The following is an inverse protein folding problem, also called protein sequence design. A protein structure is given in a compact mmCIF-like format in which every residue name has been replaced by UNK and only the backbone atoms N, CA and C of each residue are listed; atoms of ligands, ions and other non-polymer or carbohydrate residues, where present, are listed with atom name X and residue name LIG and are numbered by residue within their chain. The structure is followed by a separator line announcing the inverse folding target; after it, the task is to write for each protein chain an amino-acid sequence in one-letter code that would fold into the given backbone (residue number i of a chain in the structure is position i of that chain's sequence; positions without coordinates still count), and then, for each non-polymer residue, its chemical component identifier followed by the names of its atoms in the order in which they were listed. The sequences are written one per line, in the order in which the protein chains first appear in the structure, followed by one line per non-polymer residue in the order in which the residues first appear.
data_IF_523317797952
#
_entry.id   IF_523317797952
#
_cell.length_a   1.000
_cell.length_b   1.000
_cell.length_c   1.000
_cell.angle_alpha   90.00
_cell.angle_beta   90.00
_cell.angle_gamma   90.00
#
_symmetry.space_group_name_H-M   'P 1'
#
loop_
_entity.id
_entity.type
_entity.pdbx_description
1 polymer ?
#
# COMPACT_ATOMS: atom_id res chain seq x y z
N UNK A 1 -2.74 17.86 2.42
CA UNK A 1 -3.83 17.31 1.95
C UNK A 1 -2.80 15.62 2.31
N UNK A 2 -3.23 14.50 2.86
CA UNK A 2 -2.60 13.24 2.77
C UNK A 2 -2.75 12.30 1.36
N UNK A 3 -1.68 12.14 0.53
CA UNK A 3 -1.81 11.00 -0.44
C UNK A 3 -1.50 9.60 0.11
N UNK A 4 -2.76 8.68 -0.40
CA UNK A 4 -2.23 7.63 0.12
C UNK A 4 -2.38 6.85 -1.29
N UNK A 5 -1.33 5.72 -1.16
CA UNK A 5 -1.02 5.04 -2.30
C UNK A 5 -0.92 3.44 -1.89
N UNK A 6 -2.26 3.05 -2.48
CA UNK A 6 -2.13 1.46 -2.48
C UNK A 6 -1.54 0.64 -3.43
N UNK A 7 -1.08 -0.19 -3.20
CA UNK A 7 0.19 -1.20 -4.14
C UNK A 7 -0.47 -2.79 -3.94
N UNK A 8 -1.11 -3.27 -5.01
CA UNK A 8 -1.70 -4.38 -4.86
C UNK A 8 -1.31 -5.29 -6.37
N UNK A 9 -1.38 -6.71 -6.18
CA UNK A 9 -1.54 -7.53 -7.96
C UNK A 9 -2.94 -7.61 -8.12
N UNK A 10 -3.90 -7.65 -7.33
CA UNK A 10 -5.30 -7.56 -7.38
C UNK A 10 -5.76 -6.70 -9.03
N UNK A 11 -6.59 -7.43 -10.00
CA UNK A 11 -6.41 -6.51 -11.27
C UNK A 11 -7.77 -5.72 -10.79
N UNK A 12 -7.38 -4.84 -11.07
CA UNK A 12 -8.80 -3.33 -10.83
C UNK A 12 -10.21 -3.75 -11.24
N UNK A 13 -10.28 -4.18 -12.50
CA UNK A 13 -11.43 -4.54 -13.36
C UNK A 13 -12.14 -5.59 -13.26
N UNK A 14 -11.73 -6.85 -11.54
CA UNK A 14 -12.33 -7.56 -10.62
C UNK A 14 -13.31 -7.05 -9.86
N UNK A 15 -12.87 -5.76 -9.76
CA UNK A 15 -14.10 -4.83 -8.39
C UNK A 15 -14.61 -3.55 -8.77
N UNK A 16 -15.66 -3.53 -8.65
CA UNK A 16 -16.72 -2.44 -8.71
C UNK A 16 -16.15 -1.24 -8.29
N UNK A 17 -15.80 -1.47 -6.84
CA UNK A 17 -15.12 -0.24 -5.88
C UNK A 17 -13.67 0.28 -5.98
N UNK A 18 -13.42 -0.30 -6.96
CA UNK A 18 -11.61 0.10 -7.78
C UNK A 18 -11.53 1.03 -8.19
N UNK A 19 -13.16 1.55 -8.80
CA UNK A 19 -13.13 2.66 -9.84
C UNK A 19 -13.30 3.85 -9.19
N UNK A 20 -13.71 3.80 -7.76
CA UNK A 20 -13.24 5.01 -6.94
C UNK A 20 -11.97 5.71 -6.52
N UNK A 21 -11.15 4.59 -6.97
CA UNK A 21 -9.43 5.12 -7.29
C UNK A 21 -8.67 5.73 -8.41
N UNK A 22 -7.91 6.76 -8.33
CA UNK A 22 -6.88 6.59 -9.55
C UNK A 22 -6.18 5.83 -9.91
N UNK A 23 -6.33 5.15 -10.80
CA UNK A 23 -5.51 3.67 -10.99
C UNK A 23 -4.44 3.97 -12.01
N UNK A 24 -3.24 3.14 -11.48
CA UNK A 24 -1.88 3.68 -11.60
C UNK A 24 -1.73 2.46 -11.99
N UNK A 25 -1.44 1.62 -13.50
CA UNK A 25 -1.09 0.32 -13.68
C UNK A 25 0.39 0.34 -14.41
N UNK A 26 0.86 -0.51 -14.45
CA UNK A 26 1.94 -0.48 -14.84
C UNK A 26 2.50 -1.00 -15.94
N UNK A 27 3.10 -0.36 -17.32
CA UNK A 27 3.21 -1.56 -18.29
C UNK A 27 4.53 -2.46 -18.69
N UNK A 28 4.51 -3.19 -19.62
CA UNK A 28 5.42 -4.37 -20.09
C UNK A 28 6.73 -2.59 -19.35
N UNK A 29 6.56 -1.57 -20.14
CA UNK A 29 7.48 -0.56 -20.33
C UNK A 29 8.30 0.17 -18.91
N UNK A 30 6.92 -0.37 -18.21
CA UNK A 30 7.52 0.32 -16.87
C UNK A 30 8.59 -0.58 -15.80
N UNK A 31 8.59 -2.00 -16.58
CA UNK A 31 9.32 -2.97 -15.39
C UNK A 31 10.74 -3.20 -16.46
N UNK A 32 11.61 -3.26 -15.58
CA UNK A 32 13.20 -3.87 -15.85
C UNK A 32 13.28 -5.31 -16.14
N UNK A 33 14.35 -5.67 -16.75
CA UNK A 33 14.79 -7.17 -16.86
C UNK A 33 14.57 -8.16 -15.14
N UNK A 34 14.42 -7.36 -14.31
CA UNK A 34 14.53 -7.82 -13.05
C UNK A 34 13.41 -8.01 -12.30
N UNK A 35 12.25 -7.63 -13.17
CA UNK A 35 11.06 -7.46 -12.62
C UNK A 35 10.96 -6.59 -11.60
N UNK A 36 11.25 -5.63 -12.01
CA UNK A 36 11.52 -4.47 -10.83
C UNK A 36 10.91 -3.12 -11.74
N UNK A 37 10.30 -2.00 -10.99
CA UNK A 37 9.55 -0.66 -11.21
C UNK A 37 11.01 -0.51 -12.07
N UNK A 38 11.19 0.88 -13.31
CA UNK A 38 12.16 1.40 -13.93
C UNK A 38 11.69 2.71 -12.89
N UNK A 39 13.02 3.59 -13.03
CA UNK A 39 13.08 5.35 -12.71
C UNK A 39 11.81 5.91 -13.13
N UNK A 40 11.68 5.84 -14.53
CA UNK A 40 10.66 6.66 -15.04
C UNK A 40 9.08 6.52 -14.64
N UNK A 41 8.68 5.09 -14.11
CA UNK A 41 7.74 4.45 -13.56
C UNK A 41 8.15 5.48 -12.32
N UNK A 42 8.41 5.19 -11.25
CA UNK A 42 8.60 5.53 -9.69
C UNK A 42 8.66 7.33 -9.81
N UNK A 43 9.17 7.95 -10.71
CA UNK A 43 9.04 9.33 -10.98
C UNK A 43 7.69 9.94 -11.21
N UNK A 44 6.92 9.09 -11.96
CA UNK A 44 5.44 9.19 -11.89
C UNK A 44 4.54 9.31 -10.53
N UNK A 45 4.75 8.25 -10.07
CA UNK A 45 4.34 7.74 -8.98
C UNK A 45 4.47 8.57 -7.79
N UNK A 46 5.94 9.36 -7.99
CA UNK A 46 6.55 9.88 -6.39
C UNK A 46 5.71 11.20 -6.82
N UNK A 47 6.17 11.77 -8.16
CA UNK A 47 4.89 13.04 -8.50
C UNK A 47 3.46 13.37 -7.81
N UNK A 48 2.94 12.32 -7.59
CA UNK A 48 2.00 12.48 -6.83
C UNK A 48 1.96 13.42 -5.23
N UNK A 49 3.31 12.86 -4.69
CA UNK A 49 3.54 13.53 -3.54
C UNK A 49 2.81 12.42 -2.20
N UNK A 50 3.21 11.58 -2.23
CA UNK A 50 2.65 10.14 -1.36
C UNK A 50 3.03 10.32 -0.21
N UNK A 51 2.36 10.16 0.45
CA UNK A 51 2.17 10.48 2.08
C UNK A 51 1.77 9.34 3.10
N UNK A 52 1.57 8.54 2.64
CA UNK A 52 1.75 6.85 3.23
C UNK A 52 1.52 6.16 2.11
N UNK A 53 2.23 5.34 1.29
CA UNK A 53 2.23 4.06 1.21
C UNK A 53 1.62 2.34 1.63
N UNK A 54 0.66 1.95 1.14
CA UNK A 54 0.48 0.62 1.82
C UNK A 54 0.34 -0.43 0.47
N UNK A 55 1.37 -1.85 0.91
CA UNK A 55 1.02 -2.99 0.52
C UNK A 55 0.17 -3.89 0.62
N UNK A 56 -0.87 -4.11 -0.22
CA UNK A 56 -2.40 -4.86 0.08
C UNK A 56 -1.70 -6.59 -0.27
N UNK A 57 -0.61 -6.71 -1.21
CA UNK A 57 0.05 -7.97 -1.27
C UNK A 57 0.35 -8.65 0.04
N UNK A 58 -0.23 -10.26 0.67
CA UNK A 58 0.12 -10.98 1.54
C UNK A 58 1.30 -11.74 1.19
N UNK A 59 1.52 -12.19 -0.25
CA UNK A 59 2.30 -12.85 -0.56
C UNK A 59 3.63 -11.75 -0.73
N UNK A 60 4.92 -12.42 -0.91
CA UNK A 60 5.92 -11.66 -1.35
C UNK A 60 5.80 -11.51 -2.84
N UNK A 61 5.56 -9.85 -2.85
CA UNK A 61 6.08 -9.35 -4.26
C UNK A 61 6.64 -8.23 -4.31
N UNK A 62 7.72 -8.21 -4.78
CA UNK A 62 8.97 -7.19 -5.17
C UNK A 62 8.84 -6.17 -5.82
N UNK A 63 8.17 -6.23 -6.82
CA UNK A 63 7.40 -4.92 -7.43
C UNK A 63 7.05 -4.07 -6.59
N UNK A 64 5.82 -4.73 -5.86
CA UNK A 64 5.26 -3.32 -4.90
C UNK A 64 5.78 -2.90 -3.92
N UNK A 65 7.02 -3.76 -3.16
CA UNK A 65 7.72 -3.56 -1.96
C UNK A 65 8.70 -2.49 -2.56
N UNK A 66 9.29 -2.39 -3.68
CA UNK A 66 9.84 -1.71 -4.64
C UNK A 66 9.57 -0.31 -4.65
N UNK A 67 7.89 -0.83 -5.27
CA UNK A 67 7.42 0.70 -5.38
C UNK A 67 7.17 1.41 -3.83
N UNK A 68 6.79 0.99 -2.73
CA UNK A 68 6.63 1.18 -1.85
C UNK A 68 8.01 1.95 -1.37
N UNK A 69 9.35 1.61 -1.20
CA UNK A 69 10.52 2.18 -1.12
C UNK A 69 11.00 2.89 -1.51
N UNK A 70 10.65 3.55 -2.65
CA UNK A 70 11.24 4.13 -4.06
C UNK A 70 10.58 5.37 -4.45
N UNK A 71 8.95 5.04 -3.84
CA UNK A 71 8.00 6.53 -3.55
C UNK A 71 8.74 7.73 -2.60
N UNK A 72 9.18 7.41 -1.60
CA UNK A 72 10.36 8.14 -0.54
C UNK A 72 9.01 8.15 0.25
N UNK A 73 7.50 7.49 0.53
CA UNK A 73 6.40 7.50 1.32
C UNK A 73 6.85 8.04 2.99
N UNK A 74 6.74 8.74 3.76
CA UNK A 74 7.04 8.86 5.40
C UNK A 74 7.06 7.54 5.84
N UNK A 75 5.61 7.34 5.90
CA UNK A 75 5.04 6.03 5.96
C UNK A 75 4.44 4.92 4.93
N UNK A 76 5.34 3.72 5.31
CA UNK A 76 5.06 2.78 4.38
C UNK A 76 4.90 1.08 5.12
N UNK A 77 3.55 0.80 5.07
CA UNK A 77 2.90 -0.13 5.51
C UNK A 77 3.12 -1.59 4.65
N UNK A 78 2.94 -2.77 5.22
CA UNK A 78 3.11 -3.96 4.84
C UNK A 78 2.36 -4.99 5.55
N UNK A 79 2.57 -6.45 4.58
CA UNK A 79 2.30 -7.29 5.83
C UNK A 79 3.33 -7.91 5.80
N UNK A 80 4.09 -8.77 7.40
CA UNK A 80 4.88 -9.47 8.08
C UNK A 80 5.08 -10.79 7.17
N UNK A 81 5.98 -10.66 5.51
CA UNK A 81 5.99 -11.70 5.15
C UNK A 81 7.46 -11.63 4.55
N UNK A 82 8.63 -11.45 5.76
CA UNK A 82 9.75 -11.72 5.60
C UNK A 82 10.41 -10.67 4.64
N UNK A 83 9.74 -9.48 4.13
CA UNK A 83 10.80 -8.38 3.75
C UNK A 83 10.78 -7.23 4.35
N UNK A 84 10.05 -6.85 5.63
CA UNK A 84 10.23 -6.10 6.94
C UNK A 84 10.85 -4.89 6.11
N UNK A 85 12.01 -4.13 6.82
CA UNK A 85 12.78 -3.20 6.39
C UNK A 85 13.64 -3.57 5.47
N UNK A 86 14.10 -3.11 4.34
CA UNK A 86 14.02 -1.73 4.23
C UNK A 86 12.67 -1.01 3.50
N UNK A 87 11.45 -2.41 3.47
CA UNK A 87 10.36 -1.79 2.22
C UNK A 87 9.49 -1.03 3.34
N UNK A 88 8.88 -1.47 4.54
CA UNK A 88 8.03 -1.42 4.98
C UNK A 88 8.98 -0.60 6.37
N UNK A 89 8.16 0.49 6.87
CA UNK A 89 8.69 1.03 8.41
C UNK A 89 7.27 0.85 9.22
N UNK A 90 6.63 0.38 8.80
CA UNK A 90 5.22 -0.22 9.54
C UNK A 90 5.03 -1.75 9.24
N UNK A 91 4.76 -2.94 10.09
CA UNK A 91 4.56 -3.96 9.37
C UNK A 91 2.98 -4.72 10.48
N UNK A 92 2.28 -5.37 9.26
CA UNK A 92 1.41 -5.77 9.84
C UNK A 92 1.14 -7.01 10.02
N UNK A 93 1.80 -7.92 11.47
CA UNK A 93 1.73 -8.74 11.69
C UNK A 93 0.15 -9.84 11.81
N UNK A 94 0.17 -10.80 10.95
CA UNK A 94 -0.88 -11.54 11.00
C UNK A 94 -0.05 -13.50 11.15
N UNK A 95 -0.49 -13.53 12.15
CA UNK A 95 -0.31 -15.21 12.50
C UNK A 95 -0.97 -15.78 11.75
N UNK A 96 -0.49 -16.17 10.28
CA UNK A 96 -1.45 -16.55 9.10
C UNK A 96 -1.55 -18.42 9.36
N UNK A 97 -0.69 -18.76 10.70
CA UNK A 97 -1.22 -20.45 10.80
C UNK A 97 -2.56 -20.31 11.62
N UNK A 98 -2.84 -19.17 12.19
CA UNK A 98 -4.32 -19.08 13.16
C UNK A 98 -5.39 -17.89 12.63
N UNK A 99 -5.09 -17.19 12.04
CA UNK A 99 -6.06 -16.35 11.69
C UNK A 99 -6.24 -16.41 10.11
N UNK A 100 -7.77 -16.45 9.60
CA UNK A 100 -7.65 -16.37 7.73
C UNK A 100 -7.29 -15.16 7.13
N UNK A 101 -6.82 -15.19 5.65
CA UNK A 101 -6.82 -13.77 5.29
C UNK A 101 -7.82 -13.02 4.96
N UNK A 102 -9.31 -13.67 5.48
CA UNK A 102 -10.51 -12.70 5.12
C UNK A 102 -9.96 -11.88 6.80
N UNK A 103 -9.74 -12.61 7.98
CA UNK A 103 -9.80 -12.00 9.13
C UNK A 103 -8.51 -10.87 9.49
N UNK A 104 -7.50 -11.05 8.65
CA UNK A 104 -6.28 -10.28 8.66
C UNK A 104 -6.82 -9.08 7.99
N UNK A 105 -7.48 -9.62 6.71
CA UNK A 105 -8.04 -7.92 6.04
C UNK A 105 -9.26 -7.13 6.96
N UNK A 106 -10.17 -7.80 8.07
CA UNK A 106 -10.87 -6.99 8.73
C UNK A 106 -10.22 -6.37 9.71
N UNK A 107 -9.35 -7.33 10.58
CA UNK A 107 -8.30 -6.43 11.26
C UNK A 107 -7.55 -5.23 11.06
N UNK A 108 -7.14 -5.22 9.02
CA UNK A 108 -6.59 -3.93 8.90
C UNK A 108 -7.61 -3.23 8.72
N UNK A 109 -8.65 -3.51 8.04
CA UNK A 109 -9.95 -2.36 8.11
C UNK A 109 -10.06 -1.48 9.43
N UNK A 110 -10.20 -2.25 10.36
CA UNK A 110 -10.08 -1.86 11.72
C UNK A 110 -9.44 -0.89 12.04
N UNK A 111 -8.07 -1.04 11.63
CA UNK A 111 -7.43 -0.67 12.23
C UNK A 111 -7.28 1.12 11.67
N UNK A 112 -7.29 0.71 9.98
CA UNK A 112 -7.91 2.15 9.13
C UNK A 112 -9.02 3.25 9.48
N UNK A 113 -10.00 2.24 10.00
CA UNK A 113 -11.07 2.72 10.64
C UNK A 113 -10.71 3.51 11.78
N UNK A 114 -10.41 2.44 12.68
CA UNK A 114 -10.16 3.70 14.04
C UNK A 114 -9.06 4.98 14.06
N UNK A 115 -7.81 4.71 13.01
CA UNK A 115 -6.96 5.90 12.69
C UNK A 115 -7.82 7.04 12.39
N UNK A 116 -8.98 6.83 11.52
CA UNK A 116 -9.57 7.64 10.76
C UNK A 116 -10.43 8.70 11.92
N UNK A 117 -11.66 7.18 13.20
CA UNK A 117 -12.24 8.47 14.41
C UNK A 117 -11.36 8.98 15.37
N UNK A 118 -10.26 8.07 15.77
CA UNK A 118 -9.49 8.74 16.85
C UNK A 118 -8.45 9.71 16.03
N UNK A 119 -8.35 10.47 14.52
CA UNK A 119 -7.96 10.77 14.36
C UNK A 119 -8.76 11.94 14.27
N UNK A 120 -10.28 12.08 14.10
CA UNK A 120 -10.77 13.34 14.22
C UNK A 120 -11.15 13.62 15.32
N UNK A 121 -10.56 12.67 16.94
CA UNK A 121 -10.96 12.96 17.91
C UNK A 121 -9.52 13.82 18.31
N UNK A 122 -8.85 13.91 17.88
CA UNK A 122 -7.24 14.10 17.94
C UNK A 122 -7.13 15.70 17.53
N UNK A 123 -8.14 15.55 16.21
CA UNK A 123 -7.67 16.85 15.68
C UNK A 123 -9.50 17.21 15.09
N UNK A 124 -9.94 17.93 15.60
CA UNK A 124 -11.46 17.98 15.33
C UNK A 124 -12.16 18.46 13.81
N UNK A 125 -12.64 18.22 13.00
CA UNK A 125 -12.63 19.28 11.88
C UNK A 125 -13.25 20.35 12.22
N UNK A 126 -12.84 22.13 12.64
CA UNK A 126 -13.43 22.89 12.62
C UNK A 126 -14.27 22.88 11.44
N UNK A 127 -15.95 23.13 11.80
CA UNK A 127 -16.65 23.30 10.29
C UNK A 127 -17.12 24.89 10.44
#
# INVERSE_FOLDING_TARGET
MINVLLTSNIDPRSHNYIKRFTIIKPYSSDINSFYLPKRSFINRVAAQGISVCIDLDFNPNFFNSSVCIMTKAPVRIGFAKGLGLPYYNLEIDIDSDKVSTKESYNQFIKVLYNFKNEGEEIAPIKT
#
